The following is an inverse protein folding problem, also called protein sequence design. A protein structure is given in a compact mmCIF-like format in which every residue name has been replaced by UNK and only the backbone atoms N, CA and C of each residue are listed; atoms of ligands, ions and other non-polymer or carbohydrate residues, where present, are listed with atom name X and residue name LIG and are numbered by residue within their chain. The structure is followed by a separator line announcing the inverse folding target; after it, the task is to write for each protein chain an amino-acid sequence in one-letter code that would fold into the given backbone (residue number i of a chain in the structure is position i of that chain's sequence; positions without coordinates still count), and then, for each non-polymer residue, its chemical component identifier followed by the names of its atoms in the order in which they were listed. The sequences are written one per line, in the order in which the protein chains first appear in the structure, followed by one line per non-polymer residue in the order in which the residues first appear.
data_IF_320366853990
#
_entry.id   IF_320366853990
#
_cell.length_a   1.000
_cell.length_b   1.000
_cell.length_c   1.000
_cell.angle_alpha   90.00
_cell.angle_beta   90.00
_cell.angle_gamma   90.00
#
_symmetry.space_group_name_H-M   'P 1'
#
loop_
_entity.id
_entity.type
_entity.pdbx_description
1 polymer ?
#
# COMPACT_ATOMS: atom_id res chain seq x y z
N UNK A 1 13.17 -6.46 -3.78
CA UNK A 1 12.41 -5.59 -4.05
C UNK A 1 11.62 -6.71 -4.93
N UNK A 2 10.21 -7.05 -4.27
CA UNK A 2 8.98 -7.38 -4.48
C UNK A 2 7.88 -6.72 -5.38
N UNK A 3 7.14 -6.99 -6.56
CA UNK A 3 6.30 -6.61 -6.71
C UNK A 3 4.79 -7.12 -7.23
N UNK A 4 3.83 -6.35 -7.13
CA UNK A 4 2.73 -6.76 -7.00
C UNK A 4 1.68 -5.46 -6.53
N UNK A 5 -0.18 -5.80 -6.65
CA UNK A 5 -1.04 -5.15 -6.68
C UNK A 5 -1.89 -5.02 -5.07
N UNK A 6 -2.31 -3.36 -5.35
CA UNK A 6 -2.64 -2.87 -4.24
C UNK A 6 -4.63 -3.10 -4.62
N UNK A 7 -5.04 -3.98 -3.68
CA UNK A 7 -6.48 -3.97 -3.15
C UNK A 7 -6.92 -3.97 -1.85
N UNK A 8 -8.35 -3.65 -1.77
CA UNK A 8 -9.20 -4.01 -0.38
C UNK A 8 -9.50 -5.20 -0.13
N UNK A 9 -9.05 -5.47 0.93
CA UNK A 9 -9.91 -6.73 1.75
C UNK A 9 -11.60 -6.32 2.32
N UNK A 10 -12.28 -7.59 2.72
CA UNK A 10 -13.20 -7.75 2.85
C UNK A 10 -13.66 -6.74 4.06
N UNK A 11 -12.74 -5.96 5.24
CA UNK A 11 -12.10 -5.49 6.12
C UNK A 11 -12.09 -4.08 5.50
N UNK A 12 -12.13 -3.44 4.49
CA UNK A 12 -11.42 -2.91 3.87
C UNK A 12 -10.36 -1.91 4.08
N UNK A 13 -9.57 -3.01 4.25
CA UNK A 13 -8.14 -2.31 4.42
C UNK A 13 -7.06 -3.09 3.22
N UNK A 14 -6.23 -1.89 2.51
CA UNK A 14 -5.38 -2.28 1.82
C UNK A 14 -4.31 -3.26 1.78
N UNK A 15 -4.51 -4.15 1.11
CA UNK A 15 -3.45 -5.87 1.12
C UNK A 15 -2.43 -5.42 -0.38
N UNK A 16 -1.28 -5.77 0.21
CA UNK A 16 -0.68 -6.08 -1.54
C UNK A 16 -0.31 -7.77 -1.92
N UNK A 17 -0.93 -7.89 -2.75
CA UNK A 17 -1.05 -9.09 -3.58
C UNK A 17 0.26 -8.97 -4.55
N UNK A 18 0.95 -10.43 -4.55
CA UNK A 18 1.67 -10.68 -5.34
C UNK A 18 1.57 -12.20 -5.89
N UNK A 19 1.88 -13.10 -6.40
CA UNK A 19 1.95 -14.23 -6.59
C UNK A 19 2.74 -15.06 -5.88
N UNK A 20 2.83 -14.79 -4.70
CA UNK A 20 3.14 -15.74 -3.34
C UNK A 20 2.32 -15.46 -2.30
N UNK A 21 1.27 -14.73 -2.65
CA UNK A 21 0.35 -14.30 -1.16
C UNK A 21 0.06 -13.16 -1.07
N UNK A 22 -0.79 -12.50 -0.09
CA UNK A 22 -1.60 -11.13 0.06
C UNK A 22 -0.74 -10.69 1.67
N UNK A 23 -0.71 -9.66 1.82
CA UNK A 23 -0.05 -9.10 2.74
C UNK A 23 -0.87 -7.84 2.74
N UNK A 24 -1.35 -8.25 4.17
CA UNK A 24 -2.19 -6.59 4.48
C UNK A 24 -1.66 -5.50 5.34
N UNK A 25 -1.77 -4.16 4.97
CA UNK A 25 -0.89 -2.93 4.76
C UNK A 25 -1.57 -2.61 6.22
N UNK A 26 -1.00 -1.75 7.32
CA UNK A 26 -1.47 -1.21 8.62
C UNK A 26 -1.10 0.52 8.17
N UNK A 27 -1.62 1.10 9.10
CA UNK A 27 -1.00 2.81 9.33
C UNK A 27 0.38 2.89 9.44
N UNK A 28 1.17 3.15 8.94
CA UNK A 28 2.71 3.76 8.82
C UNK A 28 2.95 2.64 7.92
N UNK A 29 2.76 1.50 7.29
CA UNK A 29 3.49 0.84 5.90
C UNK A 29 3.56 1.61 5.30
N UNK A 30 5.37 1.24 5.06
CA UNK A 30 5.84 2.26 3.38
C UNK A 30 5.60 1.60 2.20
N UNK A 31 5.23 1.89 1.44
CA UNK A 31 4.88 1.57 -0.58
C UNK A 31 5.05 2.54 -1.07
N UNK A 32 5.34 1.61 -2.04
CA UNK A 32 5.58 2.71 -3.34
C UNK A 32 4.58 1.87 -4.14
N UNK A 33 3.88 2.91 -4.95
CA UNK A 33 2.77 2.74 -6.29
C UNK A 33 3.35 3.63 -7.40
N UNK A 34 2.78 2.74 -8.62
CA UNK A 34 3.26 3.53 -9.96
C UNK A 34 1.99 4.19 -10.50
N UNK A 35 2.24 5.62 -10.47
CA UNK A 35 1.27 6.58 -10.82
C UNK A 35 1.93 7.87 -11.44
N UNK A 36 1.30 8.22 -12.33
CA UNK A 36 1.85 9.51 -13.06
C UNK A 36 3.32 8.76 -14.17
N UNK A 37 2.87 7.86 -14.12
CA UNK A 37 4.26 7.00 -15.16
C UNK A 37 5.88 7.13 -13.97
N UNK A 38 5.79 7.31 -12.96
CA UNK A 38 6.51 7.15 -11.81
C UNK A 38 6.34 6.14 -10.65
N UNK A 39 7.29 6.26 -9.91
CA UNK A 39 7.15 5.08 -8.42
C UNK A 39 6.79 6.24 -7.52
N UNK A 40 5.89 6.52 -7.07
CA UNK A 40 6.00 7.68 -6.12
C UNK A 40 5.66 6.07 -4.56
N UNK A 41 6.79 7.50 -3.82
CA UNK A 41 6.77 6.60 -2.53
C UNK A 41 6.75 7.28 -1.44
N UNK A 42 5.69 5.93 -0.53
CA UNK A 42 4.96 6.81 0.25
C UNK A 42 4.25 5.78 1.50
N UNK A 43 3.41 5.93 2.40
CA UNK A 43 2.59 5.59 3.37
C UNK A 43 1.31 5.02 3.65
N UNK A 44 0.75 4.12 4.26
CA UNK A 44 -0.09 3.98 4.10
C UNK A 44 -0.79 4.94 5.52
N UNK A 45 -2.14 5.57 5.37
CA UNK A 45 -2.69 6.00 6.51
C UNK A 45 -4.08 5.97 6.49
N UNK A 46 -4.77 6.10 7.85
CA UNK A 46 -6.09 6.45 7.77
C UNK A 46 -6.64 7.81 8.53
N UNK A 47 -7.68 8.18 7.81
CA UNK A 47 -8.37 9.27 8.53
C UNK A 47 -9.73 8.87 8.88
N UNK A 48 -10.79 10.07 8.98
CA UNK A 48 -12.08 10.06 9.11
C UNK A 48 -12.94 9.52 7.33
N UNK A 49 -12.39 9.45 6.41
CA UNK A 49 -12.70 8.78 5.07
C UNK A 49 -12.70 7.43 5.15
N UNK A 50 -11.17 6.86 5.96
CA UNK A 50 -10.44 5.25 5.90
C UNK A 50 -9.40 5.31 5.03
N UNK A 51 -8.50 4.43 5.13
CA UNK A 51 -7.55 4.16 4.52
C UNK A 51 -7.07 4.89 3.34
N UNK A 52 -6.11 5.64 3.01
CA UNK A 52 -5.00 6.33 2.31
C UNK A 52 -4.08 5.97 2.04
N UNK A 53 -3.42 6.27 0.57
CA UNK A 53 -1.76 6.84 0.80
C UNK A 53 -1.75 7.60 0.69
N UNK A 54 -0.56 8.63 1.65
CA UNK A 54 0.47 9.36 1.41
C UNK A 54 1.47 9.39 1.20
N UNK A 55 1.45 10.27 0.01
CA UNK A 55 3.61 10.19 -0.45
C UNK A 55 3.54 11.17 0.86
N UNK A 56 5.61 10.57 -0.16
CA UNK A 56 6.77 11.58 1.75
C UNK A 56 6.43 12.98 1.34
N UNK A 57 6.00 13.26 0.43
CA UNK A 57 6.22 15.16 0.40
C UNK A 57 5.27 15.37 1.43
N UNK A 58 4.36 14.67 1.46
CA UNK A 58 2.86 15.41 2.51
C UNK A 58 1.38 15.85 1.69
N UNK A 59 1.87 15.80 0.22
CA UNK A 59 0.61 16.69 -0.36
C UNK A 59 -0.21 16.26 -0.80
N UNK A 60 0.27 14.96 -1.43
CA UNK A 60 -0.50 14.23 -2.53
C UNK A 60 -1.38 12.81 -1.84
N UNK A 61 -2.69 12.75 -1.61
CA UNK A 61 -3.36 11.86 -1.11
C UNK A 61 -4.32 11.03 -2.20
N UNK A 62 -4.07 9.48 -1.94
CA UNK A 62 -4.75 9.37 -3.02
C UNK A 62 -5.39 7.93 -2.05
N UNK A 63 -6.42 7.86 -2.42
CA UNK A 63 -7.63 6.84 -1.20
C UNK A 63 -8.33 5.81 -2.36
N UNK A 64 -7.65 5.69 -3.77
CA UNK A 64 -8.14 4.60 -4.82
C UNK A 64 -6.94 3.80 -5.34
N UNK A 65 -6.51 2.96 -4.40
CA UNK A 65 -5.60 1.90 -5.22
C UNK A 65 -5.89 0.95 -5.77
N UNK A 66 -7.22 0.20 -5.67
CA UNK A 66 -7.57 -0.67 -6.42
C UNK A 66 -6.53 -1.09 -7.83
N UNK A 67 -5.75 -2.24 -7.70
CA UNK A 67 -5.31 -2.35 -9.05
C UNK A 67 -4.09 -1.81 -9.12
N UNK A 68 -3.78 -0.67 -8.35
CA UNK A 68 -2.27 -0.03 -8.50
C UNK A 68 -1.70 -1.40 -8.22
N UNK A 69 -0.22 -0.92 -9.50
CA UNK A 69 1.07 -2.02 -9.24
C UNK A 69 1.58 -1.12 -8.41
N UNK A 70 2.02 -1.80 -7.09
CA UNK A 70 2.95 -1.45 -6.22
C UNK A 70 4.22 -2.22 -5.60
N UNK A 71 5.14 -1.79 -4.85
CA UNK A 71 6.34 -2.70 -4.84
C UNK A 71 6.41 -2.28 -2.84
N UNK A 72 6.95 -3.33 -2.14
CA UNK A 72 7.43 -3.02 -0.70
C UNK A 72 8.97 -2.74 -0.87
N UNK A 73 9.22 -1.53 -0.15
CA UNK A 73 11.10 -1.72 0.34
C UNK A 73 11.12 -2.75 0.66
N UNK A 74 12.58 -2.92 0.33
CA UNK A 74 13.70 -4.01 1.00
C UNK A 74 13.42 -3.46 2.63
N UNK A 75 13.07 -4.35 2.98
CA UNK A 75 13.08 -4.66 4.93
C UNK A 75 11.78 -3.96 5.17
N UNK A 76 10.51 -3.77 4.16
CA UNK A 76 9.59 -3.14 4.86
C UNK A 76 8.97 -4.47 4.81
N UNK A 77 9.02 -4.92 6.20
CA UNK A 77 8.41 -6.02 6.90
C UNK A 77 6.67 -5.40 6.93
N UNK A 78 6.11 -5.85 5.82
CA UNK A 78 4.61 -5.95 6.20
C UNK A 78 4.02 -6.82 7.92
N UNK A 79 3.78 -5.49 8.54
CA UNK A 79 3.35 -6.40 10.19
C UNK A 79 2.27 -6.61 10.24
N UNK A 80 1.92 -7.83 10.07
CA UNK A 80 0.68 -8.75 9.97
C UNK A 80 0.72 -9.71 8.76
N UNK A 81 0.56 -11.27 8.98
CA UNK A 81 -0.03 -11.71 10.13
C UNK A 81 -0.25 -13.16 9.48
N UNK A 82 0.62 -14.12 10.05
CA UNK A 82 -0.01 -15.62 9.60
C UNK A 82 -0.61 -16.39 10.41
N UNK A 83 -1.60 -16.56 8.94
CA UNK A 83 -3.17 -16.82 9.46
C UNK A 83 -2.70 -18.99 8.94
#
# INVERSE_FOLDING_TARGET
MEKGALFKNDRGRWEFNTERGSVELSCGSVVEIFAFNAWLRGRIEADRQGYCFLHENDTDVIRDLAGTLARLPEGARARGGMI
#
